data_IF_773565070257
#
_entry.id   IF_773565070257
#
_cell.length_a   1.000
_cell.length_b   1.000
_cell.length_c   1.000
_cell.angle_alpha   90.00
_cell.angle_beta   90.00
_cell.angle_gamma   90.00
#
_symmetry.space_group_name_H-M   'P 1'
#
loop_
_entity.id
_entity.type
_entity.pdbx_description
1 polymer ?
#
# COMPACT_ATOMS: atom_id res chain seq x y z
N UNK A 1 13.15 -11.09 -4.08
CA UNK A 1 12.64 -12.47 -2.30
C UNK A 1 13.24 -13.87 -2.75
N UNK A 2 13.97 -14.83 -2.25
CA UNK A 2 13.99 -15.78 -2.24
C UNK A 2 12.74 -17.26 -1.95
N UNK A 3 12.80 -17.58 -3.22
CA UNK A 3 11.38 -19.10 -3.14
C UNK A 3 11.14 -19.62 -1.62
N UNK A 4 13.04 -19.97 -1.12
CA UNK A 4 13.38 -20.91 0.45
C UNK A 4 12.57 -19.74 1.10
N UNK A 5 12.93 -18.62 1.27
CA UNK A 5 12.86 -17.82 2.63
C UNK A 5 11.32 -17.51 3.07
N UNK A 6 10.91 -17.48 4.13
CA UNK A 6 9.37 -16.89 4.96
C UNK A 6 9.50 -15.77 4.66
N UNK A 7 7.80 -15.44 4.52
CA UNK A 7 7.66 -14.15 4.89
C UNK A 7 8.24 -13.35 5.89
N UNK A 8 8.24 -13.99 6.97
CA UNK A 8 9.01 -13.44 8.07
C UNK A 8 10.40 -13.25 8.76
N UNK A 9 11.44 -13.87 7.74
CA UNK A 9 12.35 -13.36 7.34
C UNK A 9 12.82 -12.27 6.37
N UNK A 10 11.70 -12.01 6.38
CA UNK A 10 12.14 -10.38 5.42
C UNK A 10 10.71 -9.52 6.19
N UNK A 11 10.64 -9.90 7.32
CA UNK A 11 10.26 -8.79 8.31
C UNK A 11 8.56 -8.69 7.97
N UNK A 12 7.70 -9.44 7.28
CA UNK A 12 6.25 -9.43 6.83
C UNK A 12 5.89 -10.61 8.10
N UNK A 13 5.34 -9.81 8.90
CA UNK A 13 4.81 -10.73 10.22
C UNK A 13 3.49 -10.47 10.55
N UNK A 14 2.62 -10.94 11.78
CA UNK A 14 1.44 -10.48 12.03
C UNK A 14 1.39 -9.24 12.37
N UNK A 15 2.63 -8.54 13.08
CA UNK A 15 2.10 -7.32 13.45
C UNK A 15 2.68 -5.83 13.01
N UNK A 16 3.39 -6.54 11.62
CA UNK A 16 3.33 -5.14 10.25
C UNK A 16 2.02 -5.40 9.55
N UNK A 17 1.79 -6.78 9.24
CA UNK A 17 0.67 -6.92 7.91
C UNK A 17 -0.58 -7.00 8.51
N UNK A 18 -0.93 -6.52 8.72
CA UNK A 18 -2.22 -6.37 9.85
C UNK A 18 -3.69 -6.17 8.99
N UNK A 19 -4.54 -6.90 9.18
CA UNK A 19 -5.65 -7.18 8.54
C UNK A 19 -6.26 -5.36 7.97
N UNK A 20 -6.31 -4.33 8.67
CA UNK A 20 -6.62 -3.21 8.59
C UNK A 20 -5.26 -2.28 7.54
N UNK A 21 -4.66 -3.13 7.83
CA UNK A 21 -3.09 -2.34 7.16
C UNK A 21 -2.34 -3.33 6.66
N UNK A 22 -2.17 -3.72 5.51
CA UNK A 22 -1.78 -4.77 5.35
C UNK A 22 -0.52 -3.77 4.33
N UNK A 23 0.53 -5.44 4.70
CA UNK A 23 1.56 -4.95 4.19
C UNK A 23 1.52 -5.22 3.01
N UNK A 24 2.95 -4.54 1.99
CA UNK A 24 3.42 -4.36 0.54
C UNK A 24 3.88 -5.30 -0.08
N UNK A 25 3.85 -6.35 -1.13
CA UNK A 25 4.74 -6.75 -1.90
C UNK A 25 5.07 -6.73 -3.07
N UNK A 26 5.71 -5.98 -3.82
CA UNK A 26 5.96 -6.10 -5.00
C UNK A 26 6.12 -7.20 -6.01
N UNK A 27 5.56 -6.92 -6.90
CA UNK A 27 5.76 -8.06 -7.97
C UNK A 27 6.02 -7.47 -9.55
N UNK A 28 6.91 -7.95 -10.16
CA UNK A 28 7.12 -7.72 -11.46
C UNK A 28 7.25 -9.20 -12.47
N UNK A 29 7.03 -9.20 -13.59
CA UNK A 29 6.92 -10.21 -14.50
C UNK A 29 8.53 -10.82 -14.88
N UNK A 30 8.57 -12.12 -15.75
CA UNK A 30 9.33 -12.26 -16.06
C UNK A 30 9.08 -12.15 -17.69
N UNK A 31 10.17 -11.46 -18.45
CA UNK A 31 10.07 -11.70 -20.11
C UNK A 31 10.26 -12.98 -20.82
N UNK A 32 9.35 -13.56 -21.79
CA UNK A 32 9.76 -15.10 -22.16
C UNK A 32 10.46 -14.74 -23.17
N UNK A 33 11.07 -13.60 -23.73
CA UNK A 33 11.47 -13.80 -25.25
C UNK A 33 12.92 -13.57 -24.47
N UNK A 34 13.37 -12.67 -23.65
CA UNK A 34 14.67 -11.75 -22.98
C UNK A 34 15.18 -12.98 -21.49
N UNK A 35 14.02 -13.23 -21.15
CA UNK A 35 14.50 -14.25 -19.63
C UNK A 35 15.12 -13.02 -18.51
N UNK A 36 14.52 -12.06 -18.93
CA UNK A 36 14.96 -10.54 -17.98
C UNK A 36 13.66 -10.31 -17.18
N UNK A 37 13.97 -9.70 -16.37
CA UNK A 37 12.11 -9.39 -15.31
C UNK A 37 11.99 -7.96 -15.79
N UNK A 38 11.30 -7.19 -15.84
CA UNK A 38 10.48 -5.95 -16.15
C UNK A 38 10.95 -5.60 -14.60
N UNK A 39 11.36 -3.71 -14.92
CA UNK A 39 11.34 -2.75 -13.48
C UNK A 39 10.34 -2.98 -12.71
N UNK A 40 10.41 -3.35 -11.60
CA UNK A 40 9.24 -3.43 -10.40
C UNK A 40 8.54 -1.77 -10.38
N UNK A 41 7.05 -1.73 -10.84
CA UNK A 41 6.69 -0.44 -11.28
C UNK A 41 5.08 -0.34 -10.62
N UNK A 42 4.96 0.52 -9.72
CA UNK A 42 3.20 0.28 -8.37
C UNK A 42 3.37 1.67 -9.19
N UNK A 43 1.56 2.06 -9.85
CA UNK A 43 1.22 2.74 -10.08
C UNK A 43 0.60 3.42 -8.96
N UNK A 44 0.59 4.67 -8.41
CA UNK A 44 -0.09 4.84 -6.81
C UNK A 44 -1.67 5.14 -6.75
N UNK A 45 -2.28 4.90 -6.08
CA UNK A 45 -3.24 5.60 -5.77
C UNK A 45 -3.77 6.59 -5.57
N UNK A 46 -5.20 7.10 -6.15
CA UNK A 46 -5.58 8.36 -6.26
C UNK A 46 -5.47 9.25 -4.92
N UNK A 47 -5.59 10.25 -5.07
CA UNK A 47 -5.48 11.26 -3.55
C UNK A 47 -6.92 11.00 -3.49
N UNK A 48 -7.31 11.62 -1.87
CA UNK A 48 -8.62 11.61 -1.49
C UNK A 48 -9.11 13.31 -1.79
N UNK A 49 -10.29 13.53 -2.29
CA UNK A 49 -10.82 15.04 -2.47
C UNK A 49 -10.61 15.90 -1.06
N UNK A 50 -10.62 16.77 -1.32
CA UNK A 50 -10.73 17.98 0.15
C UNK A 50 -11.58 17.57 0.83
N UNK A 51 -11.34 17.54 2.04
CA UNK A 51 -11.91 17.93 3.22
C UNK A 51 -13.23 18.77 3.33
N UNK A 52 -14.37 18.63 3.38
CA UNK A 52 -15.36 19.38 3.46
C UNK A 52 -15.65 20.44 4.60
N UNK A 53 -16.11 21.00 4.71
CA UNK A 53 -16.04 22.27 5.78
C UNK A 53 -16.55 21.78 6.99
N UNK A 54 -17.95 21.12 6.97
CA UNK A 54 -18.56 20.40 8.24
C UNK A 54 -18.13 19.37 8.70
N UNK A 55 -16.61 18.86 8.25
CA UNK A 55 -15.95 17.62 8.49
C UNK A 55 -14.63 18.65 9.07
N UNK A 56 -14.33 19.48 8.89
CA UNK A 56 -13.04 19.80 9.58
C UNK A 56 -13.31 20.29 11.47
N UNK A 57 -12.33 19.91 11.70
CA UNK A 57 -12.22 20.44 13.21
C UNK A 57 -12.22 21.41 14.09
N UNK A 58 -13.38 21.91 14.75
CA UNK A 58 -13.43 23.32 15.06
C UNK A 58 -14.62 23.84 14.22
N UNK A 59 -15.58 23.31 13.62
CA UNK A 59 -16.66 24.21 12.99
C UNK A 59 -17.67 23.82 13.66
N UNK A 60 -17.99 24.51 14.81
CA UNK A 60 -19.31 24.46 16.27
C UNK A 60 -19.76 25.19 14.82
N UNK A 61 -21.03 24.27 14.36
CA UNK A 61 -22.42 24.87 13.98
C UNK A 61 -23.21 25.86 15.06
N UNK A 62 -22.67 26.99 15.09
CA UNK A 62 -23.22 27.95 15.77
C UNK A 62 -25.05 27.79 15.39
N UNK A 63 -25.70 26.84 15.62
CA UNK A 63 -26.92 27.30 15.37
C UNK A 63 -27.71 26.70 16.93
N UNK A 64 -28.04 28.31 17.60
CA UNK A 64 -29.44 28.42 17.80
C UNK A 64 -29.02 29.76 18.86
#
# INVERSE_FOLDING_TARGET
MEDDKTLSDYGLNANVAKAQYPAEVGLAYRDPGSNAYEDLKKTPYSSPPELPDAMKPGQETSSV
#
